data_IF_662412015345
#
_entry.id   IF_662412015345
#
_cell.length_a   1.000
_cell.length_b   1.000
_cell.length_c   1.000
_cell.angle_alpha   90.00
_cell.angle_beta   90.00
_cell.angle_gamma   90.00
#
_symmetry.space_group_name_H-M   'P 1'
#
loop_
_entity.id
_entity.type
_entity.pdbx_description
1 polymer ?
#
# COMPACT_ATOMS: atom_id res chain seq x y z
N UNK A 1 27.42 -47.79 -18.60
CA UNK A 1 28.79 -47.67 -18.25
C UNK A 1 29.44 -47.43 -19.64
N UNK A 2 29.66 -46.37 -19.82
CA UNK A 2 30.26 -46.16 -21.48
C UNK A 2 31.04 -44.77 -21.43
N UNK A 3 32.36 -44.73 -21.18
CA UNK A 3 33.43 -43.91 -21.64
C UNK A 3 33.24 -43.23 -22.86
N UNK A 4 33.81 -42.25 -23.26
CA UNK A 4 35.07 -41.82 -24.07
C UNK A 4 34.79 -40.58 -23.81
N UNK A 5 35.90 -39.31 -23.46
CA UNK A 5 36.55 -38.57 -23.94
C UNK A 5 36.97 -38.41 -25.17
N UNK A 6 37.31 -36.62 -25.60
CA UNK A 6 37.89 -36.45 -26.81
C UNK A 6 38.35 -34.86 -26.41
N UNK A 7 39.64 -34.50 -26.21
CA UNK A 7 39.89 -32.80 -26.31
C UNK A 7 40.88 -33.16 -26.99
N UNK A 8 41.11 -31.74 -27.83
CA UNK A 8 41.69 -31.25 -28.92
C UNK A 8 41.81 -29.52 -28.63
N UNK A 9 43.04 -29.12 -28.77
CA UNK A 9 43.81 -28.11 -28.49
C UNK A 9 44.25 -27.67 -30.18
N UNK A 10 44.26 -26.70 -30.42
CA UNK A 10 45.07 -25.93 -31.64
C UNK A 10 46.05 -24.77 -31.30
N UNK A 11 47.27 -24.61 -31.67
CA UNK A 11 48.29 -23.46 -31.19
C UNK A 11 47.89 -22.93 -32.31
N UNK A 12 47.73 -21.34 -32.73
CA UNK A 12 48.51 -20.05 -32.84
C UNK A 12 49.19 -20.04 -34.16
N UNK A 13 49.65 -18.96 -34.24
CA UNK A 13 50.53 -18.22 -35.06
C UNK A 13 50.04 -16.39 -35.67
N UNK A 14 50.70 -15.86 -35.50
CA UNK A 14 51.08 -14.34 -35.32
C UNK A 14 51.12 -13.62 -37.18
N UNK A 15 50.58 -12.59 -36.94
CA UNK A 15 51.44 -11.41 -37.83
C UNK A 15 50.93 -9.73 -37.41
N UNK A 16 52.11 -9.17 -37.07
CA UNK A 16 51.73 -7.81 -36.76
C UNK A 16 52.37 -7.02 -38.10
N UNK A 17 51.94 -5.93 -38.54
CA UNK A 17 51.82 -4.80 -38.89
C UNK A 17 51.21 -3.67 -39.46
N UNK A 18 51.58 -2.08 -39.11
CA UNK A 18 51.31 -1.19 -39.07
C UNK A 18 51.06 -0.28 -40.14
N UNK A 19 49.72 0.76 -39.58
CA UNK A 19 49.60 1.95 -39.50
C UNK A 19 48.97 2.52 -40.90
N UNK A 20 48.81 3.34 -41.63
CA UNK A 20 48.16 4.52 -42.03
C UNK A 20 46.44 4.78 -42.03
N UNK A 21 45.86 5.80 -41.32
CA UNK A 21 44.93 6.42 -41.35
C UNK A 21 44.66 7.83 -40.86
N UNK A 22 44.41 8.62 -41.70
CA UNK A 22 44.17 10.01 -41.32
C UNK A 22 43.48 10.31 -39.80
N UNK A 23 43.78 11.72 -39.64
CA UNK A 23 42.87 12.86 -38.96
C UNK A 23 42.12 13.07 -39.38
N UNK A 24 40.78 12.46 -38.89
CA UNK A 24 39.70 13.51 -38.79
C UNK A 24 38.61 13.47 -37.41
N UNK A 25 38.41 15.34 -37.28
CA UNK A 25 38.19 15.73 -35.79
C UNK A 25 36.76 15.59 -35.58
N UNK A 26 37.07 15.62 -34.05
CA UNK A 26 35.65 15.69 -33.30
C UNK A 26 34.38 14.81 -33.35
N UNK A 27 34.27 13.94 -32.15
CA UNK A 27 32.92 13.58 -31.62
C UNK A 27 33.20 14.09 -30.12
N UNK A 28 32.01 15.18 -29.80
CA UNK A 28 32.05 15.44 -28.49
C UNK A 28 31.67 14.50 -27.22
N UNK A 29 32.28 14.11 -26.44
CA UNK A 29 32.01 13.32 -25.03
C UNK A 29 31.24 13.87 -24.54
N UNK A 30 29.85 12.97 -24.67
CA UNK A 30 28.70 12.90 -23.64
C UNK A 30 29.24 12.04 -22.89
N UNK A 31 29.42 12.58 -21.45
CA UNK A 31 29.59 12.26 -20.08
C UNK A 31 28.33 11.74 -19.78
N UNK A 32 28.31 9.87 -19.57
CA UNK A 32 26.89 9.93 -18.94
C UNK A 32 26.58 10.25 -17.11
N UNK A 33 26.03 11.73 -17.46
CA UNK A 33 25.41 11.94 -16.30
C UNK A 33 24.54 10.86 -14.92
N UNK A 34 25.60 9.97 -14.72
CA UNK A 34 24.87 9.05 -13.73
C UNK A 34 24.01 9.84 -12.25
N UNK A 35 23.18 10.56 -12.47
CA UNK A 35 22.44 11.43 -11.60
C UNK A 35 21.23 10.53 -11.36
N UNK A 36 20.79 9.01 -11.20
CA UNK A 36 19.56 9.09 -10.88
C UNK A 36 19.65 8.82 -8.99
N UNK A 37 19.08 10.09 -8.68
CA UNK A 37 18.61 10.39 -7.33
C UNK A 37 17.64 9.16 -7.93
N UNK A 38 17.29 8.38 -6.98
CA UNK A 38 15.38 7.86 -6.58
C UNK A 38 15.40 9.15 -6.07
N UNK A 39 14.17 9.52 -6.42
CA UNK A 39 13.59 10.12 -6.27
C UNK A 39 12.32 9.28 -4.94
N UNK A 40 13.12 9.27 -3.67
CA UNK A 40 12.50 8.92 -3.01
C UNK A 40 11.00 10.16 -2.78
N UNK A 41 9.92 9.60 -3.50
CA UNK A 41 9.00 10.55 -3.62
C UNK A 41 8.06 10.07 -1.91
N UNK A 42 8.43 11.34 -0.49
CA UNK A 42 8.20 10.98 0.60
C UNK A 42 6.79 10.93 0.39
N UNK A 43 6.07 9.50 0.20
CA UNK A 43 4.80 9.12 0.65
C UNK A 43 4.29 9.44 1.39
N UNK A 44 4.22 10.73 1.47
CA UNK A 44 3.26 11.66 2.44
C UNK A 44 1.89 10.68 2.59
N UNK A 45 1.97 9.81 3.89
CA UNK A 45 1.09 9.22 4.69
C UNK A 45 -0.40 10.10 5.10
N UNK A 46 -1.26 9.95 4.37
CA UNK A 46 -2.78 10.70 4.15
C UNK A 46 -3.41 10.66 5.66
N UNK A 47 -3.80 11.90 6.29
CA UNK A 47 -4.37 12.00 7.48
C UNK A 47 -5.82 11.99 7.22
N UNK A 48 -6.60 11.08 8.05
CA UNK A 48 -8.40 11.50 7.86
C UNK A 48 -8.75 11.85 9.18
N UNK A 49 -10.03 12.76 9.07
CA UNK A 49 -10.76 12.85 10.46
C UNK A 49 -11.62 12.15 10.60
N UNK A 50 -12.48 11.35 11.60
CA UNK A 50 -13.59 10.69 12.10
C UNK A 50 -14.26 11.58 13.24
N UNK A 51 -14.93 12.34 12.71
CA UNK A 51 -16.65 12.52 13.53
C UNK A 51 -17.33 12.14 14.06
N UNK A 52 -17.33 12.26 15.25
CA UNK A 52 -18.66 11.12 15.82
C UNK A 52 -19.14 11.49 16.48
N UNK A 53 -20.73 11.43 16.30
CA UNK A 53 -22.19 11.70 16.96
C UNK A 53 -21.96 11.87 18.27
N UNK A 54 -21.84 13.21 18.82
CA UNK A 54 -21.63 13.03 20.50
C UNK A 54 -20.47 13.31 21.13
N UNK A 55 -19.42 13.41 20.00
CA UNK A 55 -17.92 13.54 20.60
C UNK A 55 -17.79 15.38 20.36
N UNK A 56 -17.12 15.93 21.23
CA UNK A 56 -17.04 16.77 21.20
C UNK A 56 -15.58 17.21 20.21
N UNK A 57 -14.33 16.54 20.08
CA UNK A 57 -12.86 16.11 19.27
C UNK A 57 -13.16 15.15 18.49
N UNK A 58 -13.11 15.60 17.01
CA UNK A 58 -12.94 14.40 16.21
C UNK A 58 -11.50 13.02 16.47
N UNK A 59 -11.89 11.90 15.94
CA UNK A 59 -10.57 11.07 16.26
C UNK A 59 -10.27 11.45 14.74
N UNK A 60 -8.68 10.67 14.77
CA UNK A 60 -7.68 11.16 13.75
C UNK A 60 -7.53 10.01 13.41
N UNK A 61 -7.31 9.37 11.69
CA UNK A 61 -6.31 7.97 11.66
C UNK A 61 -5.94 8.60 10.70
N UNK A 62 -4.36 7.79 10.25
CA UNK A 62 -3.39 8.02 9.41
C UNK A 62 -3.14 6.12 8.13
N UNK A 63 -3.70 6.84 7.44
CA UNK A 63 -3.65 5.99 6.25
C UNK A 63 -2.27 5.19 5.12
N UNK A 64 -2.22 3.96 5.22
CA UNK A 64 -1.50 4.00 4.34
C UNK A 64 -1.04 4.04 2.91
N UNK A 65 -0.08 4.57 1.72
CA UNK A 65 -0.24 4.63 0.41
C UNK A 65 -0.38 3.37 -0.48
N UNK A 66 -1.93 3.20 -0.64
CA UNK A 66 -2.02 2.15 -1.63
C UNK A 66 -3.52 2.49 -2.25
N UNK A 67 -3.52 1.77 -3.61
CA UNK A 67 -4.70 2.43 -4.65
C UNK A 67 -6.13 2.21 -3.46
N UNK A 68 -5.92 0.97 -2.65
CA UNK A 68 -7.23 1.10 -2.11
C UNK A 68 -7.54 2.30 -1.23
N UNK A 69 -6.83 2.39 -0.31
CA UNK A 69 -6.37 3.83 0.40
C UNK A 69 -7.32 5.07 -0.71
N UNK A 70 -6.33 5.28 -2.04
CA UNK A 70 -6.87 6.66 -2.62
C UNK A 70 -7.92 6.63 -3.40
N UNK A 71 -9.06 5.03 -3.21
CA UNK A 71 -10.34 4.66 -4.10
C UNK A 71 -11.05 4.88 -2.43
N UNK A 72 -10.70 4.86 -1.13
CA UNK A 72 -11.26 5.81 -0.22
C UNK A 72 -11.98 6.85 -0.05
N UNK A 73 -10.55 7.57 -0.45
CA UNK A 73 -9.91 8.86 -0.25
C UNK A 73 -10.92 9.63 -1.19
N UNK A 74 -11.37 9.12 -2.47
CA UNK A 74 -11.74 10.22 -3.45
C UNK A 74 -13.45 9.94 -3.27
N UNK A 75 -13.54 9.18 -2.14
CA UNK A 75 -15.14 8.88 -1.74
C UNK A 75 -15.39 10.02 -0.86
N UNK A 76 -14.58 10.73 -0.06
CA UNK A 76 -14.84 11.25 1.56
C UNK A 76 -15.42 12.62 0.40
N UNK A 77 -16.25 13.72 1.41
CA UNK A 77 -16.70 12.95 2.63
C UNK A 77 -17.60 11.64 2.77
N UNK A 78 -17.69 11.28 3.87
CA UNK A 78 -18.77 10.09 3.89
C UNK A 78 -19.34 9.93 5.46
N UNK A 79 -21.00 9.73 5.72
CA UNK A 79 -21.58 10.00 6.11
C UNK A 79 -21.98 8.61 6.40
N UNK A 80 -21.41 7.84 7.65
CA UNK A 80 -21.82 6.45 7.69
C UNK A 80 -22.29 6.28 9.26
N UNK A 81 -23.50 4.86 9.36
CA UNK A 81 -23.67 4.51 9.95
C UNK A 81 -23.11 3.41 10.59
N UNK A 82 -22.08 3.08 11.60
CA UNK A 82 -21.26 1.53 11.74
C UNK A 82 -22.21 0.87 12.93
N UNK A 83 -22.23 -0.24 12.38
CA UNK A 83 -22.95 -0.97 13.63
C UNK A 83 -21.64 -2.17 13.74
N UNK A 84 -22.05 -2.74 15.01
CA UNK A 84 -21.18 -3.84 15.73
C UNK A 84 -21.57 -4.77 15.05
N UNK A 85 -20.18 -5.80 15.11
CA UNK A 85 -19.89 -6.51 14.45
C UNK A 85 -18.96 -7.76 14.75
N UNK A 86 -19.24 -8.81 15.01
CA UNK A 86 -18.34 -10.15 16.04
C UNK A 86 -17.83 -9.55 17.10
N UNK A 87 -18.71 -8.62 17.65
CA UNK A 87 -17.83 -7.96 19.11
C UNK A 87 -16.52 -7.54 19.33
N UNK A 88 -16.23 -7.48 18.03
CA UNK A 88 -14.52 -6.58 17.57
C UNK A 88 -14.34 -5.68 16.76
N UNK A 89 -15.30 -5.11 15.73
CA UNK A 89 -15.39 -4.02 14.61
C UNK A 89 -16.58 -3.58 14.72
N UNK A 90 -16.36 -2.24 14.35
CA UNK A 90 -17.69 -1.72 13.82
C UNK A 90 -17.86 -1.53 11.65
N UNK A 91 -18.81 -1.66 11.49
CA UNK A 91 -18.33 -2.24 9.99
C UNK A 91 -19.95 -1.09 9.41
N UNK A 92 -19.40 -0.66 8.06
CA UNK A 92 -20.35 0.19 7.35
C UNK A 92 -20.22 -0.49 5.99
N UNK A 93 -20.99 -0.28 5.18
CA UNK A 93 -20.88 -0.26 3.41
C UNK A 93 -20.43 1.33 2.91
N UNK A 94 -19.45 0.78 2.10
CA UNK A 94 -18.68 1.71 1.29
C UNK A 94 -20.34 1.87 -0.05
N UNK A 95 -19.95 3.13 -0.53
CA UNK A 95 -20.91 3.60 -1.61
C UNK A 95 -20.10 2.79 -3.08
N UNK A 96 -19.17 3.08 -2.93
CA UNK A 96 -18.39 2.05 -4.04
C UNK A 96 -17.26 1.42 -3.36
N UNK A 97 -17.50 -0.17 -4.07
CA UNK A 97 -15.93 -1.23 -4.22
C UNK A 97 -14.41 -0.26 -4.11
N UNK A 98 -13.94 -0.51 -3.09
CA UNK A 98 -12.34 0.37 -3.46
C UNK A 98 -11.91 -1.45 -4.22
N UNK A 99 -10.51 -0.23 -5.30
CA UNK A 99 -9.43 -1.39 -5.46
C UNK A 99 -8.99 -2.39 -4.83
N UNK A 100 -8.44 -3.37 -5.26
CA UNK A 100 -8.06 -4.84 -4.46
C UNK A 100 -6.26 -4.86 -5.54
N UNK A 101 -6.12 -4.11 -6.27
CA UNK A 101 -5.16 -3.95 -6.83
C UNK A 101 -3.54 -4.21 -5.89
N UNK A 102 -2.63 -4.84 -6.22
CA UNK A 102 -1.40 -5.23 -4.89
C UNK A 102 -1.68 -5.20 -3.16
N UNK A 103 -2.87 -5.61 -3.00
CA UNK A 103 -3.37 -5.78 -1.98
C UNK A 103 -3.20 -7.28 -1.30
N UNK A 104 -2.94 -7.58 0.10
CA UNK A 104 -2.35 -8.07 0.34
C UNK A 104 -3.91 -9.45 0.29
N UNK A 105 -3.71 -11.17 0.60
CA UNK A 105 -4.71 -11.68 0.79
C UNK A 105 -6.00 -11.58 1.71
N UNK A 106 -5.20 -11.09 2.81
CA UNK A 106 -5.77 -11.17 3.68
C UNK A 106 -5.27 -10.75 5.32
N UNK A 107 -5.55 -10.82 5.94
CA UNK A 107 -4.94 -10.34 7.51
C UNK A 107 -5.87 -10.33 8.73
N UNK A 108 -5.15 -10.73 9.97
CA UNK A 108 -6.09 -10.91 11.38
C UNK A 108 -6.20 -9.36 11.78
N UNK A 109 -7.42 -8.46 11.66
CA UNK A 109 -7.41 -7.30 11.88
C UNK A 109 -7.35 -6.77 13.58
N UNK A 110 -6.55 -5.96 13.69
CA UNK A 110 -6.04 -5.54 15.22
C UNK A 110 -6.57 -4.46 15.32
N UNK A 111 -6.73 -4.54 16.65
CA UNK A 111 -7.45 -3.05 17.76
C UNK A 111 -6.85 -1.77 17.04
N UNK A 112 -7.56 -0.75 16.40
CA UNK A 112 -7.14 0.42 15.68
C UNK A 112 -7.19 0.45 14.56
N UNK A 113 -7.20 -0.64 13.92
CA UNK A 113 -7.30 -1.16 12.26
C UNK A 113 -8.45 0.01 11.50
N UNK A 114 -8.31 0.50 10.62
CA UNK A 114 -8.76 1.00 9.39
C UNK A 114 -8.93 0.08 8.52
N UNK A 115 -9.67 -0.70 7.87
CA UNK A 115 -9.94 -1.74 7.28
C UNK A 115 -11.06 -1.93 6.37
N UNK A 116 -10.67 -2.44 5.07
CA UNK A 116 -11.78 -2.74 4.21
C UNK A 116 -11.70 -3.80 3.92
N UNK A 117 -13.46 -4.71 3.52
CA UNK A 117 -13.38 -6.22 3.60
C UNK A 117 -13.86 -6.09 2.12
N UNK A 118 -12.84 -6.49 1.23
CA UNK A 118 -13.40 -6.59 -0.06
C UNK A 118 -14.53 -7.62 -0.39
N UNK A 119 -14.97 -8.52 -0.16
CA UNK A 119 -15.94 -9.32 -0.27
C UNK A 119 -17.52 -8.78 -0.33
N UNK A 120 -17.23 -8.13 0.94
CA UNK A 120 -18.49 -7.43 1.10
C UNK A 120 -18.69 -5.58 0.63
N UNK A 121 -17.74 -5.01 0.40
CA UNK A 121 -17.14 -3.65 0.04
C UNK A 121 -17.39 -2.76 1.33
N UNK A 122 -17.49 -3.54 2.28
CA UNK A 122 -17.57 -2.52 4.04
C UNK A 122 -16.14 -1.89 4.28
N UNK A 123 -16.45 -0.79 4.78
CA UNK A 123 -15.70 -0.41 6.15
C UNK A 123 -15.47 -1.41 7.39
N UNK A 124 -14.21 -1.68 7.85
CA UNK A 124 -14.19 -2.49 9.29
C UNK A 124 -13.05 -1.31 10.03
N UNK A 125 -14.09 -1.35 11.28
CA UNK A 125 -12.71 -0.35 12.01
C UNK A 125 -12.78 -1.59 13.91
N UNK A 126 -11.54 -1.95 13.68
CA UNK A 126 -11.52 -3.06 14.58
C UNK A 126 -11.26 -2.17 16.20
N UNK A 127 -11.99 -2.23 17.05
CA UNK A 127 -11.69 -1.94 18.49
C UNK A 127 -11.42 -2.50 19.46
N UNK A 128 -11.13 -4.11 19.10
CA UNK A 128 -10.59 -4.76 19.57
C UNK A 128 -9.62 -5.98 18.21
N UNK A 129 -8.81 -6.89 18.94
CA UNK A 129 -8.28 -8.00 17.77
C UNK A 129 -9.31 -8.84 17.04
N UNK A 130 -8.93 -8.69 16.01
CA UNK A 130 -10.65 -10.16 15.49
C UNK A 130 -10.51 -11.40 16.25
N UNK A 131 -11.69 -11.18 16.50
CA UNK A 131 -12.24 -12.62 17.35
C UNK A 131 -12.15 -13.63 16.04
N UNK A 132 -12.50 -14.01 15.42
CA UNK A 132 -12.66 -14.49 13.90
C UNK A 132 -10.92 -14.94 13.35
N UNK A 133 -10.06 -14.43 13.78
CA UNK A 133 -8.76 -14.60 13.45
C UNK A 133 -8.41 -13.90 12.24
N UNK A 134 -7.62 -14.67 10.80
CA UNK A 134 -7.18 -14.18 9.76
C UNK A 134 -8.88 -14.49 8.81
N UNK A 135 -8.70 -13.48 8.37
CA UNK A 135 -10.07 -12.90 7.38
C UNK A 135 -9.23 -12.50 5.72
N UNK A 136 -9.57 -13.61 4.60
CA UNK A 136 -9.32 -13.32 3.64
C UNK A 136 -10.07 -12.13 2.81
N UNK A 137 -9.58 -11.09 1.72
CA UNK A 137 -9.84 -10.41 1.52
C UNK A 137 -10.00 -8.71 2.41
N UNK A 138 -9.56 -9.27 4.00
CA UNK A 138 -9.15 -8.26 4.64
C UNK A 138 -8.26 -7.06 4.17
N UNK A 139 -8.23 -5.67 3.83
CA UNK A 139 -7.56 -4.93 3.24
C UNK A 139 -6.79 -3.99 4.37
N UNK A 140 -6.19 -3.75 4.79
CA UNK A 140 -5.63 -2.95 5.92
C UNK A 140 -5.64 -1.27 5.19
N UNK A 141 -6.28 -0.10 5.57
CA UNK A 141 -6.23 1.19 4.92
C UNK A 141 -5.45 1.73 5.78
N UNK A 142 -5.38 1.78 7.15
CA UNK A 142 -4.60 2.84 7.81
C UNK A 142 -4.85 2.34 9.87
N UNK A 143 -4.49 3.51 10.12
CA UNK A 143 -4.30 3.31 11.95
C UNK A 143 -5.18 4.35 12.07
N UNK A 144 -6.16 4.22 13.47
CA UNK A 144 -7.10 4.92 14.09
C UNK A 144 -5.81 5.77 15.25
N UNK A 145 -5.53 6.57 15.43
CA UNK A 145 -4.23 7.58 16.18
C UNK A 145 -5.14 7.16 18.14
N UNK A 146 -6.55 7.09 18.03
CA UNK A 146 -6.83 6.87 19.27
C UNK A 146 -8.02 6.12 19.44
N UNK A 147 -8.50 5.72 20.34
CA UNK A 147 -10.05 4.69 20.04
C UNK A 147 -11.07 5.11 21.12
N UNK A 148 -12.01 6.12 20.39
CA UNK A 148 -12.52 6.46 22.39
C UNK A 148 -13.51 5.22 22.49
N UNK A 149 -14.05 5.70 23.88
CA UNK A 149 -15.04 4.29 24.38
C UNK A 149 -16.20 3.91 23.71
N UNK A 150 -16.70 4.97 22.94
CA UNK A 150 -17.75 4.64 22.29
C UNK A 150 -18.25 3.49 21.13
N UNK A 151 -16.90 2.95 20.75
CA UNK A 151 -16.27 2.15 19.91
C UNK A 151 -16.65 0.64 20.96
N UNK A 152 -16.43 0.80 21.84
CA UNK A 152 -16.74 -0.33 22.81
C UNK A 152 -18.50 -0.02 23.63
N UNK A 153 -19.04 0.78 23.87
CA UNK A 153 -19.91 0.65 24.28
C UNK A 153 -21.26 1.28 23.55
N UNK A 154 -20.98 1.27 22.72
CA UNK A 154 -22.40 1.00 21.52
C UNK A 154 -22.54 0.32 20.75
N UNK A 155 -23.56 -0.14 20.44
CA UNK A 155 -23.77 -0.81 19.30
C UNK A 155 -23.56 -0.55 17.76
N UNK A 156 -24.10 0.61 17.46
CA UNK A 156 -23.82 1.55 16.70
C UNK A 156 -23.61 3.08 17.15
N UNK A 157 -22.83 3.22 15.61
CA UNK A 157 -22.05 5.01 15.93
C UNK A 157 -22.63 5.52 14.47
N UNK A 158 -22.91 6.77 14.57
CA UNK A 158 -22.89 7.56 13.30
C UNK A 158 -21.75 8.70 13.08
N UNK A 159 -21.12 8.37 12.06
CA UNK A 159 -19.79 8.80 11.98
C UNK A 159 -19.66 9.85 10.00
N UNK A 160 -19.14 10.82 10.50
CA UNK A 160 -18.74 11.89 9.25
C UNK A 160 -16.95 11.66 9.12
N UNK A 161 -16.79 11.38 8.06
CA UNK A 161 -15.00 11.11 7.35
C UNK A 161 -14.88 12.27 6.55
N UNK A 162 -13.47 12.52 6.91
CA UNK A 162 -13.29 13.97 5.98
C UNK A 162 -11.71 13.36 6.07
N UNK A 163 -10.93 14.31 4.57
CA UNK A 163 -9.53 14.30 4.74
C UNK A 163 -8.83 15.32 5.30
N UNK A 164 -8.31 15.12 6.31
CA UNK A 164 -7.39 16.74 6.79
C UNK A 164 -6.83 17.27 5.39
N UNK A 165 -7.36 18.71 5.28
CA UNK A 165 -6.46 19.80 4.67
C UNK A 165 -5.04 20.18 4.49
#
# INVERSE_FOLDING_TARGET
MNKTKYSYAFVGCSIVLAILLSCFALTTTAKPNLDHHPTVTRVSKMKIQIEVEGLEQPIFATLDSSPSTQDFIKQLPLSLKLSDYASSEKIATLPHKLSTQSASKGYAGKTGDLSYYAPWGNLAIFYKDSEVGYANGLIFLGKMEDLPKEFLSQSELTVVIRQVK
#
